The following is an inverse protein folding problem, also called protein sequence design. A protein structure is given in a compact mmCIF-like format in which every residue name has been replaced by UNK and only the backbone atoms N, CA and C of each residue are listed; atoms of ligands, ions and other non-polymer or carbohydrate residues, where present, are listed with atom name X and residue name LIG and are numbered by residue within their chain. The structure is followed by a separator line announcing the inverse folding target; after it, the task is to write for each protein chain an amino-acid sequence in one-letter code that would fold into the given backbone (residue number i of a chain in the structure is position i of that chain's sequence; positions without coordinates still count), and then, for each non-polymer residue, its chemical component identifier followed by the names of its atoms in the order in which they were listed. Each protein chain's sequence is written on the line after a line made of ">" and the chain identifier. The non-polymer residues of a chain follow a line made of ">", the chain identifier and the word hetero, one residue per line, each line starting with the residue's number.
data_IF_328224029526
#
_entry.id   IF_328224029526
#
_cell.length_a   1.000
_cell.length_b   1.000
_cell.length_c   1.000
_cell.angle_alpha   90.00
_cell.angle_beta   90.00
_cell.angle_gamma   90.00
#
_symmetry.space_group_name_H-M   'P 1'
#
loop_
_entity.id
_entity.type
_entity.pdbx_description
1 polymer ?
#
# COMPACT_ATOMS: atom_id res chain seq x y z
N UNK A 1 -10.78 1.56 11.32
CA UNK A 1 -10.32 2.73 11.02
C UNK A 1 -8.85 3.41 11.75
N UNK A 2 -8.89 3.01 13.02
CA UNK A 2 -7.96 3.36 14.08
C UNK A 2 -6.74 2.51 13.83
N UNK A 3 -7.13 1.07 13.94
CA UNK A 3 -6.38 0.45 13.51
C UNK A 3 -5.25 -0.22 12.68
N UNK A 4 -5.66 0.45 11.53
CA UNK A 4 -5.04 0.55 10.10
C UNK A 4 -4.09 1.43 10.04
N UNK A 5 -4.66 2.90 10.97
CA UNK A 5 -3.41 3.73 11.14
C UNK A 5 -2.72 3.88 12.02
N UNK A 6 -2.59 2.91 12.92
CA UNK A 6 -1.58 2.50 14.05
C UNK A 6 -0.51 1.59 13.05
N UNK A 7 -1.25 0.17 12.11
CA UNK A 7 -0.42 -0.05 11.33
C UNK A 7 0.54 0.68 10.31
N UNK A 8 0.08 1.85 9.69
CA UNK A 8 0.41 2.81 8.48
C UNK A 8 1.56 3.34 9.58
N UNK A 9 1.76 3.58 10.83
CA UNK A 9 2.72 4.35 11.64
C UNK A 9 3.93 3.43 11.78
N UNK A 10 3.39 1.82 12.27
CA UNK A 10 4.62 1.07 12.24
C UNK A 10 5.58 0.43 11.25
N UNK A 11 4.50 0.99 10.02
CA UNK A 11 5.06 0.26 8.93
C UNK A 11 5.96 1.28 8.19
N UNK A 12 5.35 2.64 8.13
CA UNK A 12 6.31 3.60 7.89
C UNK A 12 8.06 3.97 8.76
N UNK A 13 7.56 3.43 10.43
CA UNK A 13 8.95 3.61 10.89
C UNK A 13 9.83 2.22 10.69
N UNK A 14 9.20 1.27 10.32
CA UNK A 14 10.31 -0.23 9.74
C UNK A 14 10.73 0.32 8.55
N UNK A 15 9.97 1.11 7.68
CA UNK A 15 10.77 1.44 6.46
C UNK A 15 11.93 2.54 6.80
N UNK A 16 11.47 3.61 7.51
CA UNK A 16 12.57 4.46 8.14
C UNK A 16 13.43 3.91 8.27
N UNK A 17 13.76 2.91 9.24
CA UNK A 17 14.56 1.86 9.76
C UNK A 17 15.69 0.95 8.48
N UNK A 18 14.73 0.48 8.27
CA UNK A 18 15.35 -0.84 7.28
C UNK A 18 15.11 -0.62 5.93
N UNK A 19 14.45 0.19 5.28
CA UNK A 19 14.53 0.56 3.81
C UNK A 19 15.83 1.53 3.71
N UNK A 20 17.27 1.24 3.45
CA UNK A 20 17.98 1.70 3.01
C UNK A 20 18.95 1.77 1.33
N UNK A 21 18.93 2.63 0.63
CA UNK A 21 19.36 2.28 -1.02
C UNK A 21 18.86 1.30 -1.47
N UNK A 22 19.07 0.80 -2.36
CA UNK A 22 19.35 -0.08 -3.46
C UNK A 22 17.88 -1.47 -2.89
N UNK A 23 18.01 -1.71 -2.08
CA UNK A 23 17.14 -2.70 -1.32
C UNK A 23 15.32 -2.63 -0.94
N UNK A 24 15.12 -1.17 -1.13
CA UNK A 24 13.78 -0.77 -1.02
C UNK A 24 12.71 -1.12 -2.59
N UNK A 25 13.25 -1.69 -3.55
CA UNK A 25 12.91 -2.30 -4.18
C UNK A 25 12.31 -3.73 -4.26
N UNK A 26 13.12 -4.56 -3.53
CA UNK A 26 12.81 -5.76 -3.20
C UNK A 26 11.20 -5.75 -1.76
N UNK A 27 11.78 -4.56 -0.76
CA UNK A 27 9.85 -4.87 -0.15
C UNK A 27 8.79 -4.60 -1.16
N UNK A 28 8.43 -4.51 -2.22
CA UNK A 28 7.56 -3.65 -3.01
C UNK A 28 6.25 -5.71 -3.14
N UNK A 29 7.14 -6.64 -3.77
CA UNK A 29 6.17 -7.70 -4.09
C UNK A 29 5.54 -7.89 -2.65
N UNK A 30 6.57 -8.69 -1.46
CA UNK A 30 6.05 -9.19 -0.24
C UNK A 30 5.38 -8.08 0.52
N UNK A 31 5.35 -6.96 0.42
CA UNK A 31 4.55 -5.91 0.93
C UNK A 31 3.04 -5.81 0.62
N UNK A 32 2.97 -5.98 -0.64
CA UNK A 32 1.79 -6.53 -1.83
C UNK A 32 0.94 -7.08 -1.39
N UNK A 33 2.12 -8.42 -1.57
CA UNK A 33 1.23 -10.10 -0.70
C UNK A 33 0.34 -10.10 0.69
N UNK A 34 1.65 -9.11 1.43
CA UNK A 34 1.10 -9.50 2.85
C UNK A 34 -0.26 -8.29 3.43
N UNK A 35 -0.05 -7.19 2.40
CA UNK A 35 -1.44 -6.40 2.60
C UNK A 35 -2.88 -7.10 1.77
N UNK A 36 -2.65 -8.08 0.77
CA UNK A 36 -3.67 -8.79 0.20
C UNK A 36 -4.01 -9.57 0.62
N UNK A 37 -3.18 -10.58 1.30
CA UNK A 37 -3.45 -11.79 2.24
C UNK A 37 -4.06 -11.54 3.63
N UNK A 38 -3.45 -9.86 4.56
CA UNK A 38 -4.18 -9.53 5.47
C UNK A 38 -5.83 -9.02 5.01
N UNK A 39 -6.15 -8.53 4.23
CA UNK A 39 -7.79 -8.03 3.59
C UNK A 39 -8.43 -9.26 3.22
N UNK A 40 -7.79 -10.25 2.48
CA UNK A 40 -8.68 -11.41 1.96
C UNK A 40 -9.09 -12.24 3.36
N UNK A 41 -8.23 -12.48 4.65
CA UNK A 41 -8.34 -13.00 5.74
C UNK A 41 -9.36 -12.62 6.67
N UNK A 42 -9.19 -11.17 6.70
CA UNK A 42 -10.00 -10.37 7.50
C UNK A 42 -11.15 -10.24 6.64
N UNK A 43 -11.49 -10.23 5.35
CA UNK A 43 -13.36 -10.65 4.55
C UNK A 43 -13.96 -11.88 5.10
N UNK A 44 -13.17 -12.78 6.25
CA UNK A 44 -13.86 -13.90 6.66
C UNK A 44 -13.78 -13.79 8.18
N UNK A 45 -13.25 -13.02 8.94
CA UNK A 45 -13.06 -13.28 10.15
C UNK A 45 -14.48 -12.09 11.02
N UNK A 46 -15.13 -12.91 11.68
CA UNK A 46 -16.57 -12.25 12.37
C UNK A 46 -15.75 -11.45 13.79
N UNK A 47 -14.76 -11.90 14.34
CA UNK A 47 -13.89 -11.49 16.17
C UNK A 47 -13.66 -10.11 15.36
N UNK A 48 -13.84 -8.90 16.46
CA UNK A 48 -13.25 -7.65 16.71
C UNK A 48 -11.50 -7.84 17.00
N UNK A 49 -11.03 -8.96 17.60
CA UNK A 49 -9.82 -8.93 18.28
C UNK A 49 -8.93 -8.86 16.98
N UNK A 50 -9.16 -10.23 16.23
CA UNK A 50 -8.27 -10.94 15.31
C UNK A 50 -8.45 -9.76 14.49
N UNK A 51 -9.75 -8.96 13.75
CA UNK A 51 -9.94 -8.37 12.54
C UNK A 51 -9.10 -7.27 12.77
N UNK A 52 -8.84 -6.77 14.21
CA UNK A 52 -8.26 -5.48 14.35
C UNK A 52 -6.39 -5.52 14.50
N UNK A 53 -6.59 -6.84 14.71
CA UNK A 53 -4.64 -7.17 14.24
C UNK A 53 -4.32 -7.30 13.00
N UNK A 54 -5.13 -7.98 11.88
CA UNK A 54 -5.08 -8.26 10.40
C UNK A 54 -5.50 -6.52 10.35
N UNK A 55 -5.83 -5.46 10.07
CA UNK A 55 -6.07 -4.55 9.97
C UNK A 55 -4.79 -3.98 9.95
N UNK A 56 -3.93 -3.68 11.31
CA UNK A 56 -2.93 -3.01 11.92
C UNK A 56 -2.06 -3.92 10.41
N UNK A 57 -1.84 -5.02 10.33
CA UNK A 57 -0.76 -5.67 9.55
C UNK A 57 -1.14 -5.19 7.89
N UNK A 58 -2.30 -5.41 7.15
CA UNK A 58 -2.66 -4.75 6.27
C UNK A 58 -2.41 -3.44 6.05
N UNK A 59 -2.44 -2.24 6.69
CA UNK A 59 -2.23 -0.89 6.67
C UNK A 59 -0.55 -0.93 6.60
N UNK A 60 -0.16 -1.27 7.73
CA UNK A 60 2.06 -2.03 7.58
C UNK A 60 2.22 -2.14 6.12
N UNK A 61 1.45 -3.17 5.46
CA UNK A 61 1.78 -3.71 4.09
C UNK A 61 1.73 -2.48 3.38
N UNK A 62 0.54 -1.62 3.38
CA UNK A 62 0.03 -0.55 2.49
C UNK A 62 1.32 0.49 2.58
N UNK A 63 1.54 1.25 3.37
CA UNK A 63 2.50 2.07 3.75
C UNK A 63 3.89 1.67 3.36
N UNK A 64 4.48 0.23 3.25
CA UNK A 64 5.60 -0.23 2.67
C UNK A 64 5.61 -0.47 1.02
N UNK A 65 4.01 -0.83 0.92
CA UNK A 65 4.03 -0.65 -0.66
C UNK A 65 4.10 0.60 -1.30
N UNK A 66 3.66 1.32 -0.91
CA UNK A 66 3.95 3.14 -1.36
C UNK A 66 5.32 3.45 -1.11
N UNK A 67 5.50 3.19 0.19
CA UNK A 67 7.06 3.60 0.03
C UNK A 67 7.97 3.23 -0.88
N UNK A 68 8.03 1.35 -1.28
CA UNK A 68 8.86 0.85 -1.97
C UNK A 68 8.39 1.43 -3.46
N UNK A 69 7.07 1.65 -3.82
CA UNK A 69 6.54 1.95 -5.10
C UNK A 69 7.08 3.42 -5.13
N UNK A 70 7.45 4.55 -4.68
CA UNK A 70 7.43 5.85 -4.86
C UNK A 70 9.08 5.82 -5.25
N UNK A 71 10.05 4.68 -4.23
CA UNK A 71 10.92 4.69 -4.15
C UNK A 71 11.58 4.17 -5.81
N UNK A 72 10.69 2.90 -6.06
CA UNK A 72 11.40 2.30 -7.42
C UNK A 72 11.22 2.94 -8.76
N UNK A 73 10.25 3.99 -8.73
CA UNK A 73 10.02 5.13 -9.81
C UNK A 73 11.02 6.09 -9.79
N UNK A 74 10.90 6.99 -8.30
CA UNK A 74 12.14 7.76 -8.14
C UNK A 74 13.66 7.39 -8.90
N UNK A 75 14.00 6.22 -8.24
CA UNK A 75 15.31 5.38 -8.92
C UNK A 75 15.36 5.13 -10.25
N UNK A 76 14.33 4.69 -10.95
CA UNK A 76 14.28 4.34 -12.62
C UNK A 76 14.44 5.52 -13.39
N UNK A 77 14.27 7.00 -12.78
CA UNK A 77 13.94 7.81 -13.26
C UNK A 77 15.31 8.69 -13.54
N UNK A 78 16.02 9.35 -14.71
CA UNK A 78 17.13 10.71 -14.92
C UNK A 78 16.43 11.61 -14.03
N UNK A 79 17.27 12.26 -13.38
CA UNK A 79 16.90 13.58 -11.88
C UNK A 79 16.58 14.87 -13.01
N UNK A 80 16.99 14.82 -13.97
CA UNK A 80 15.97 15.70 -14.78
C UNK A 80 14.29 15.59 -15.56
N UNK A 81 14.22 14.65 -15.80
CA UNK A 81 12.78 14.06 -15.83
C UNK A 81 11.88 13.29 -14.87
N UNK A 82 12.46 13.08 -13.18
CA UNK A 82 11.93 13.20 -11.87
C UNK A 82 10.64 13.47 -11.83
N UNK A 83 10.46 15.01 -11.60
CA UNK A 83 9.73 16.21 -11.85
C UNK A 83 8.38 15.69 -12.97
N UNK A 84 8.67 15.64 -14.46
CA UNK A 84 7.42 15.11 -15.00
C UNK A 84 7.35 13.62 -14.68
N UNK A 85 8.09 12.62 -14.60
CA UNK A 85 7.11 11.40 -14.06
C UNK A 85 6.60 11.14 -12.92
N UNK A 86 7.18 11.74 -11.77
CA UNK A 86 6.13 11.83 -10.66
C UNK A 86 5.09 12.66 -10.53
N UNK A 87 5.13 13.35 -11.67
CA UNK A 87 3.02 14.17 -11.83
C UNK A 87 3.09 13.36 -12.47
N UNK A 88 3.42 12.50 -13.47
CA UNK A 88 2.55 11.43 -14.25
C UNK A 88 1.78 10.15 -12.95
N UNK A 89 2.64 9.93 -12.31
CA UNK A 89 2.47 8.86 -10.76
C UNK A 89 1.76 9.08 -10.27
N UNK A 90 1.82 10.75 -9.66
CA UNK A 90 0.64 11.49 -8.87
C UNK A 90 -1.07 10.85 -9.23
N UNK A 91 -0.64 11.77 -10.98
CA UNK A 91 -1.97 11.32 -11.93
C UNK A 91 -2.82 9.88 -11.64
N UNK A 92 -1.70 9.46 -12.39
CA UNK A 92 -2.16 7.58 -12.27
C UNK A 92 -2.94 7.09 -10.90
N UNK A 93 -1.91 7.20 -9.76
CA UNK A 93 -2.30 6.95 -8.26
C UNK A 93 -3.70 7.70 -7.68
N UNK A 94 -3.85 9.09 -7.92
CA UNK A 94 -4.88 10.05 -7.87
C UNK A 94 -6.39 9.05 -8.70
N UNK A 95 -5.92 8.66 -9.82
CA UNK A 95 -7.00 8.47 -10.37
C UNK A 95 -7.48 6.92 -10.59
N UNK A 96 -6.58 6.01 -9.94
CA UNK A 96 -6.23 4.53 -9.29
C UNK A 96 -7.56 4.32 -8.31
N UNK A 97 -7.86 5.27 -7.36
CA UNK A 97 -8.95 5.17 -6.03
C UNK A 97 -10.13 5.29 -6.75
N UNK A 98 -10.87 6.20 -7.62
CA UNK A 98 -12.02 6.48 -8.15
C UNK A 98 -12.20 4.80 -9.15
N UNK A 99 -11.79 5.03 -10.13
CA UNK A 99 -11.53 3.25 -10.79
C UNK A 99 -11.93 2.26 -9.73
N UNK A 100 -11.34 2.02 -8.54
CA UNK A 100 -11.23 0.91 -7.71
C UNK A 100 -12.67 1.52 -7.08
N UNK A 101 -13.23 2.39 -6.91
CA UNK A 101 -13.92 2.52 -6.02
C UNK A 101 -15.88 2.00 -6.80
N UNK A 102 -15.37 2.42 -8.58
CA UNK A 102 -16.85 2.43 -9.34
C UNK A 102 -16.45 0.35 -9.65
N UNK A 103 -15.37 0.21 -9.34
CA UNK A 103 -15.23 -1.73 -9.82
C UNK A 103 -15.46 -2.36 -8.20
N UNK A 104 -15.37 -1.69 -7.39
CA UNK A 104 -15.87 -2.43 -6.14
C UNK A 104 -17.66 -2.03 -6.05
N UNK A 105 -18.16 -0.64 -6.53
CA UNK A 105 -19.20 -0.78 -6.63
C UNK A 105 -20.12 -1.35 -7.33
N UNK A 106 -19.63 -1.25 -8.35
CA UNK A 106 -19.92 -2.58 -9.64
C UNK A 106 -20.34 -3.99 -9.31
N UNK A 107 -19.26 -4.50 -8.50
CA UNK A 107 -19.13 -5.93 -7.75
C UNK A 107 -20.35 -5.95 -6.55
N UNK A 108 -20.24 -4.53 -5.67
CA UNK A 108 -21.31 -4.95 -4.90
C UNK A 108 -22.47 -5.22 -4.61
N UNK A 109 -22.95 -4.26 -5.77
CA UNK A 109 -24.73 -3.93 -6.52
C UNK A 109 -24.69 -5.48 -7.34
N UNK A 110 -24.10 -6.50 -7.76
CA UNK A 110 -24.22 -7.20 -8.47
C UNK A 110 -24.66 -8.80 -7.54
N UNK A 111 -23.46 -8.70 -6.12
CA UNK A 111 -23.40 -9.20 -4.91
C UNK A 111 -24.82 -9.20 -3.74
#
# INVERSE_FOLDING_TARGET
>A
MSSSGLGALLGALVVATYSQGTQRGRFLFPSMAVSCVALAVFARMSHLAPAALLMVVAGAGLVMLFSAANSAVQSSVEDELRGRVMGVWSLVFAASMPLGSLLMGTLAQKL
#
